data_IF_729160303630
#
_entry.id   IF_729160303630
#
_cell.length_a   1.000
_cell.length_b   1.000
_cell.length_c   1.000
_cell.angle_alpha   90.00
_cell.angle_beta   90.00
_cell.angle_gamma   90.00
#
_symmetry.space_group_name_H-M   'P 1'
#
loop_
_entity.id
_entity.type
_entity.pdbx_description
1 polymer ?
#
# COMPACT_ATOMS: atom_id res chain seq x y z
N UNK A 1 -4.95 9.27 -14.02
CA UNK A 1 -5.76 8.59 -15.17
C UNK A 1 -7.42 8.84 -14.78
N UNK A 2 -8.02 8.27 -15.49
CA UNK A 2 -9.37 8.24 -14.91
C UNK A 2 -9.97 7.24 -13.96
N UNK A 3 -11.22 6.65 -13.76
CA UNK A 3 -11.96 5.40 -13.29
C UNK A 3 -11.57 4.62 -13.86
N UNK A 4 -11.38 3.54 -14.00
CA UNK A 4 -11.76 2.32 -15.25
C UNK A 4 -10.57 2.31 -16.39
N UNK A 5 -9.19 3.61 -15.94
CA UNK A 5 -8.35 3.25 -17.33
C UNK A 5 -7.46 2.29 -16.92
N UNK A 6 -7.54 1.17 -16.23
CA UNK A 6 -6.82 0.16 -15.77
C UNK A 6 -5.39 0.41 -14.64
N UNK A 7 -5.48 1.14 -14.12
CA UNK A 7 -4.72 1.19 -13.13
C UNK A 7 -4.57 0.42 -12.09
N UNK A 8 -5.56 -0.25 -11.02
CA UNK A 8 -5.92 -1.17 -10.25
C UNK A 8 -5.84 -2.37 -10.83
N UNK A 9 -5.91 -2.59 -12.22
CA UNK A 9 -5.53 -3.84 -12.83
C UNK A 9 -3.86 -4.13 -12.79
N UNK A 10 -3.27 -2.75 -13.55
CA UNK A 10 -1.84 -2.71 -13.80
C UNK A 10 -1.33 -3.28 -12.08
N UNK A 11 -1.79 -2.32 -10.97
CA UNK A 11 -0.99 -2.72 -9.95
C UNK A 11 -1.09 -4.27 -9.27
N UNK A 12 -2.54 -4.65 -9.64
CA UNK A 12 -2.69 -6.13 -9.06
C UNK A 12 -1.77 -7.24 -9.98
N UNK A 13 -1.53 -6.94 -11.09
CA UNK A 13 -0.19 -7.88 -12.15
C UNK A 13 0.97 -7.54 -11.60
N UNK A 14 1.52 -6.36 -10.87
CA UNK A 14 2.79 -5.95 -10.43
C UNK A 14 3.10 -6.86 -9.03
N UNK A 15 1.91 -6.98 -8.32
CA UNK A 15 1.88 -7.72 -7.19
C UNK A 15 1.57 -9.21 -6.98
N UNK A 16 1.44 -9.68 -8.45
CA UNK A 16 1.18 -11.04 -8.40
C UNK A 16 -0.02 -11.64 -8.28
N UNK A 17 -1.15 -10.70 -7.90
CA UNK A 17 -2.24 -10.94 -7.80
C UNK A 17 -3.00 -11.62 -8.55
N UNK A 18 -2.92 -11.39 -9.96
CA UNK A 18 -3.60 -11.42 -11.21
C UNK A 18 -2.39 -11.86 -12.34
N UNK A 19 -2.63 -12.90 -13.30
CA UNK A 19 -1.61 -12.76 -14.24
C UNK A 19 -1.64 -11.97 -15.29
N UNK A 20 -0.60 -11.53 -15.86
CA UNK A 20 -1.10 -10.75 -17.45
C UNK A 20 -1.27 -11.24 -18.96
N UNK A 21 -2.34 -11.12 -19.12
CA UNK A 21 -2.46 -12.08 -20.53
C UNK A 21 -1.49 -12.17 -21.80
N UNK A 22 -0.54 -10.73 -21.60
CA UNK A 22 0.69 -10.84 -22.22
C UNK A 22 2.00 -10.10 -21.69
N UNK A 23 2.87 -10.06 -22.00
CA UNK A 23 3.83 -9.12 -21.60
C UNK A 23 4.22 -9.74 -20.11
N UNK A 24 5.34 -9.21 -19.24
CA UNK A 24 6.12 -9.43 -18.24
C UNK A 24 6.85 -7.78 -16.95
N UNK A 25 6.44 -8.04 -15.55
CA UNK A 25 7.08 -6.92 -15.33
C UNK A 25 7.95 -7.21 -14.29
N UNK A 26 9.36 -6.78 -14.28
CA UNK A 26 10.00 -6.85 -13.46
C UNK A 26 10.06 -5.95 -12.20
N UNK A 27 10.61 -6.38 -11.32
CA UNK A 27 9.93 -5.40 -10.08
C UNK A 27 11.98 -6.04 -9.01
N UNK A 28 12.72 -4.72 -8.94
CA UNK A 28 14.06 -5.31 -8.63
C UNK A 28 14.93 -5.84 -9.32
N UNK A 29 14.77 -6.44 -10.22
CA UNK A 29 15.43 -7.66 -11.09
C UNK A 29 15.04 -9.33 -10.73
N UNK A 30 13.62 -9.32 -10.43
CA UNK A 30 12.69 -10.08 -10.14
C UNK A 30 11.48 -10.26 -11.24
N UNK A 31 11.44 -11.17 -11.95
CA UNK A 31 10.03 -11.34 -13.11
C UNK A 31 9.47 -11.77 -12.17
N UNK A 32 7.71 -11.25 -12.40
CA UNK A 32 6.42 -11.62 -11.95
C UNK A 32 6.13 -12.80 -11.89
N UNK A 33 6.04 -13.65 -12.70
CA UNK A 33 5.85 -15.25 -13.40
C UNK A 33 7.09 -16.06 -12.96
N UNK A 34 8.03 -15.67 -13.05
CA UNK A 34 8.78 -16.98 -12.53
C UNK A 34 9.49 -17.12 -11.38
N UNK A 35 9.27 -15.61 -10.65
CA UNK A 35 10.07 -15.19 -9.77
C UNK A 35 8.79 -14.80 -8.59
N UNK A 36 7.76 -14.91 -8.81
CA UNK A 36 6.68 -14.31 -8.36
C UNK A 36 6.29 -13.78 -6.33
N UNK A 37 6.98 -15.37 -6.14
CA UNK A 37 7.82 -14.97 -4.26
C UNK A 37 8.50 -13.81 -3.76
N UNK A 38 9.91 -13.76 -5.00
CA UNK A 38 10.80 -12.63 -4.53
C UNK A 38 10.00 -11.35 -4.68
N UNK A 39 9.12 -11.17 -5.58
CA UNK A 39 8.68 -10.08 -5.78
C UNK A 39 7.33 -9.72 -4.61
N UNK A 40 7.01 -10.78 -4.33
CA UNK A 40 5.69 -10.36 -2.98
C UNK A 40 6.64 -9.95 -1.74
N UNK A 41 8.01 -10.83 -1.59
CA UNK A 41 8.55 -10.28 -0.64
C UNK A 41 9.53 -8.89 -0.49
N UNK A 42 9.08 -8.04 -1.73
CA UNK A 42 9.43 -6.72 -2.49
C UNK A 42 8.65 -5.77 -1.78
N UNK A 43 7.29 -6.21 -2.10
CA UNK A 43 6.34 -5.27 -2.94
C UNK A 43 5.15 -5.19 -1.23
N UNK A 44 4.84 -4.04 -0.81
CA UNK A 44 4.05 -4.01 0.13
C UNK A 44 2.32 -3.46 -0.57
N UNK A 45 1.43 -3.93 -0.62
CA UNK A 45 0.46 -3.49 -1.38
C UNK A 45 -0.90 -3.24 -0.17
N UNK A 46 -1.47 -1.92 -0.87
CA UNK A 46 -2.59 -1.62 0.09
C UNK A 46 -3.63 -1.14 -1.35
N UNK A 47 -4.31 -2.19 -1.65
CA UNK A 47 -5.76 -2.08 -2.16
C UNK A 47 -6.60 -0.97 -2.49
N UNK A 48 -7.50 -0.50 -2.74
CA UNK A 48 -8.43 0.63 -2.77
C UNK A 48 -9.52 -0.18 -1.88
N UNK A 49 -10.11 -1.17 -2.05
CA UNK A 49 -10.99 -1.68 -1.23
C UNK A 49 -10.11 -2.33 -0.44
N UNK A 50 -9.70 -2.43 0.97
CA UNK A 50 -8.87 -2.81 2.16
C UNK A 50 -9.49 -4.34 2.77
N UNK A 51 -9.33 -5.81 2.75
CA UNK A 51 -10.28 -6.46 3.03
C UNK A 51 -10.01 -6.89 4.30
N UNK A 52 -9.88 -6.00 4.99
CA UNK A 52 -9.28 -6.27 6.74
C UNK A 52 -10.59 -7.20 7.28
N UNK A 53 -10.15 -7.75 8.73
CA UNK A 53 -10.67 -8.78 9.00
C UNK A 53 -11.43 -7.74 10.35
N UNK A 54 -12.91 -8.02 10.23
CA UNK A 54 -13.33 -6.73 11.30
C UNK A 54 -13.03 -6.94 12.85
N UNK A 55 -13.28 -8.66 12.95
CA UNK A 55 -13.71 -8.69 13.54
C UNK A 55 -12.07 -8.85 14.64
N UNK A 56 -11.25 -8.67 14.58
CA UNK A 56 -9.82 -8.68 15.33
C UNK A 56 -9.36 -7.48 15.42
N UNK A 57 -8.85 -7.50 17.11
CA UNK A 57 -7.76 -6.29 17.39
C UNK A 57 -7.12 -5.94 16.32
N UNK A 58 -6.62 -4.56 16.18
CA UNK A 58 -5.59 -3.98 15.43
C UNK A 58 -4.20 -4.98 15.88
N UNK A 59 -3.35 -5.13 16.99
CA UNK A 59 -2.42 -5.86 17.09
C UNK A 59 -2.50 -7.10 16.71
N UNK A 60 -3.78 -8.05 17.03
CA UNK A 60 -3.97 -8.83 16.59
C UNK A 60 -3.56 -9.59 14.86
N UNK A 61 -4.48 -8.38 13.93
CA UNK A 61 -4.20 -8.81 12.90
C UNK A 61 -2.77 -8.32 12.38
N UNK A 62 -2.28 -7.79 12.80
CA UNK A 62 -0.82 -7.51 12.58
C UNK A 62 0.08 -8.63 12.68
N UNK A 63 -0.11 -9.17 14.06
CA UNK A 63 0.24 -10.06 14.47
C UNK A 63 0.31 -11.64 13.74
N UNK A 64 -0.94 -11.14 12.95
CA UNK A 64 -1.52 -12.43 11.66
C UNK A 64 -0.74 -12.92 10.70
N UNK A 65 -0.26 -10.96 10.22
CA UNK A 65 0.31 -10.31 8.76
C UNK A 65 1.68 -10.75 8.83
N UNK A 66 2.19 -10.37 10.08
CA UNK A 66 3.72 -10.79 10.06
C UNK A 66 3.58 -12.44 10.34
N UNK A 67 3.27 -13.04 11.18
CA UNK A 67 3.02 -14.58 10.73
C UNK A 67 3.08 -14.78 9.32
N UNK A 68 2.29 -14.47 8.47
CA UNK A 68 2.21 -15.09 7.29
C UNK A 68 3.34 -14.40 6.29
N UNK A 69 4.20 -13.57 6.70
CA UNK A 69 5.39 -13.08 6.13
C UNK A 69 6.84 -14.42 7.08
N UNK A 70 6.08 -14.48 8.06
CA UNK A 70 7.41 -15.69 8.99
C UNK A 70 8.07 -14.69 9.73
N UNK A 71 6.89 -13.38 10.04
CA UNK A 71 8.29 -12.57 11.41
C UNK A 71 7.66 -13.07 12.22
N UNK A 72 8.06 -13.52 13.29
CA UNK A 72 7.92 -14.04 14.60
C UNK A 72 8.39 -14.04 15.89
N UNK A 73 7.89 -14.29 17.06
CA UNK A 73 8.72 -14.10 18.53
C UNK A 73 8.94 -12.66 18.36
N UNK A 74 10.05 -12.42 19.13
CA UNK A 74 10.78 -10.94 19.43
C UNK A 74 10.12 -9.48 18.05
N UNK A 75 10.93 -10.64 17.41
CA UNK A 75 11.01 -9.54 15.42
C UNK A 75 9.68 -9.27 15.26
N UNK A 76 8.44 -10.08 15.75
CA UNK A 76 7.34 -9.61 15.17
C UNK A 76 6.24 -8.39 16.27
N UNK A 77 6.73 -8.87 17.44
CA UNK A 77 6.80 -7.72 18.30
C UNK A 77 6.91 -6.40 18.07
N UNK A 78 8.32 -6.13 18.02
CA UNK A 78 9.02 -5.22 17.25
C UNK A 78 8.58 -4.34 16.30
N UNK A 79 8.21 -5.38 15.39
CA UNK A 79 7.81 -4.53 13.88
C UNK A 79 6.10 -4.12 13.83
N UNK A 80 5.60 -4.67 14.85
CA UNK A 80 4.51 -4.42 15.30
C UNK A 80 4.12 -3.16 15.93
N UNK A 81 5.04 -2.91 16.93
CA UNK A 81 5.49 -1.68 17.83
C UNK A 81 5.82 -0.58 16.99
N UNK A 82 6.59 -0.86 16.08
CA UNK A 82 7.06 0.06 14.85
C UNK A 82 5.83 0.87 13.78
N UNK A 83 5.20 -0.17 13.71
CA UNK A 83 4.46 -0.34 12.39
C UNK A 83 3.17 0.61 13.49
N UNK A 84 2.43 0.73 14.66
CA UNK A 84 1.68 1.36 15.43
C UNK A 84 1.93 2.87 15.95
N UNK A 85 3.53 3.03 15.99
CA UNK A 85 4.02 4.30 16.01
C UNK A 85 4.05 4.82 14.65
N UNK A 86 4.73 4.47 13.57
CA UNK A 86 4.73 4.94 12.65
C UNK A 86 3.62 5.30 11.78
N UNK A 87 2.52 4.43 11.96
CA UNK A 87 1.07 4.70 10.92
C UNK A 87 0.01 5.60 11.96
N UNK A 88 0.67 6.10 13.59
CA UNK A 88 -0.65 6.79 14.27
C UNK A 88 -1.43 5.88 14.62
N UNK A 89 -1.16 4.66 15.09
CA UNK A 89 -2.41 3.47 15.37
C UNK A 89 -2.69 3.50 16.98
N UNK A 90 -1.60 4.30 17.96
CA UNK A 90 -1.36 3.94 19.13
C UNK A 90 -3.09 4.25 19.86
N UNK A 91 -3.51 5.51 19.67
CA UNK A 91 -4.36 5.51 20.65
C UNK A 91 -5.74 4.35 20.32
N UNK A 92 -5.63 3.35 19.28
CA UNK A 92 -6.27 2.46 18.56
C UNK A 92 -5.80 1.06 18.82
N UNK A 93 -4.90 1.15 18.95
CA UNK A 93 -4.27 -0.58 19.14
C UNK A 93 -5.21 -1.47 19.66
N UNK A 94 -5.74 -0.92 20.42
CA UNK A 94 -6.56 -1.76 21.64
C UNK A 94 -7.94 -2.52 20.94
N UNK A 95 -8.24 -1.19 20.16
CA UNK A 95 -9.61 -1.68 19.12
C UNK A 95 -10.32 -2.82 17.92
N UNK A 96 -11.00 -3.40 18.31
CA UNK A 96 -11.62 -3.89 16.59
C UNK A 96 -11.16 -3.08 15.63
N UNK A 97 -10.70 -3.77 14.55
CA UNK A 97 -11.01 -3.25 13.62
C UNK A 97 -12.32 -2.47 12.71
N UNK A 98 -13.22 -3.29 13.30
CA UNK A 98 -14.50 -2.69 12.78
C UNK A 98 -15.11 -1.56 13.67
N UNK A 99 -14.50 -0.85 14.62
CA UNK A 99 -15.02 -0.40 15.80
C UNK A 99 -14.20 0.90 15.18
N UNK A 100 -13.46 0.86 13.99
CA UNK A 100 -12.02 2.17 13.56
C UNK A 100 -13.15 2.80 12.50
N UNK A 101 -12.46 4.37 12.02
CA UNK A 101 -12.65 5.30 11.74
C UNK A 101 -12.42 4.75 10.06
N UNK A 102 -13.01 5.32 8.85
CA UNK A 102 -12.08 5.01 7.97
C UNK A 102 -10.67 5.15 7.65
N UNK A 103 -10.31 6.27 8.34
CA UNK A 103 -8.82 6.57 8.15
C UNK A 103 -8.15 5.55 8.91
N UNK A 104 -8.83 4.99 10.16
CA UNK A 104 -7.63 4.14 10.91
C UNK A 104 -7.73 2.98 10.52
N UNK A 105 -8.83 2.57 9.67
CA UNK A 105 -8.61 1.62 8.74
C UNK A 105 -7.83 1.42 7.74
N UNK A 106 -7.44 2.56 7.15
CA UNK A 106 -6.47 3.23 5.92
C UNK A 106 -4.98 2.83 6.63
N UNK A 107 -4.94 3.68 7.78
CA UNK A 107 -3.65 3.17 8.58
C UNK A 107 -2.97 1.86 8.95
N UNK A 108 -4.57 1.21 9.47
CA UNK A 108 -3.81 -0.18 9.11
C UNK A 108 -3.51 -1.07 7.89
N UNK A 109 -4.24 -0.89 6.93
CA UNK A 109 -3.82 -1.00 5.79
C UNK A 109 -2.39 -0.77 5.06
N UNK A 110 -1.91 0.51 5.72
CA UNK A 110 -0.76 0.92 5.61
C UNK A 110 0.36 -0.26 6.31
N UNK A 111 -0.13 0.25 7.69
CA UNK A 111 0.95 -0.59 8.96
C UNK A 111 0.85 -2.22 8.28
N UNK A 112 0.19 -3.11 7.39
CA UNK A 112 -0.14 -4.33 7.15
C UNK A 112 0.89 -4.51 5.71
N UNK A 113 0.85 -3.16 5.32
CA UNK A 113 1.76 -3.34 3.81
C UNK A 113 2.86 -2.98 3.86
N UNK A 114 3.20 -2.68 5.26
CA UNK A 114 4.61 -2.37 5.61
C UNK A 114 5.20 -3.42 6.44
N UNK A 115 4.71 -4.65 7.09
CA UNK A 115 4.81 -5.03 8.09
C UNK A 115 6.41 -5.73 7.95
N UNK A 116 6.33 -6.07 6.90
CA UNK A 116 7.41 -7.23 6.28
C UNK A 116 8.05 -6.39 5.63
N UNK A 117 8.84 -4.72 5.76
CA UNK A 117 9.86 -4.11 5.28
C UNK A 117 10.11 -4.05 3.95
N UNK A 118 8.88 -4.15 3.39
CA UNK A 118 9.02 -4.06 1.72
C UNK A 118 10.05 -2.88 1.44
N UNK A 119 10.71 -2.95 -0.14
CA UNK A 119 11.63 -1.88 -0.73
C UNK A 119 10.68 -0.90 -1.48
N UNK A 120 9.36 -1.74 -1.97
CA UNK A 120 8.22 -0.98 -3.21
C UNK A 120 7.21 -0.99 -2.80
N UNK A 121 6.27 0.31 -2.35
CA UNK A 121 4.79 0.34 -1.78
C UNK A 121 4.31 0.60 -2.99
N UNK A 122 3.23 -0.45 -3.21
CA UNK A 122 2.12 0.05 -3.96
C UNK A 122 0.76 0.33 -3.59
N UNK A 123 0.07 1.88 -3.60
CA UNK A 123 -0.96 2.19 -2.81
C UNK A 123 -1.86 2.53 -4.13
N UNK A 124 -3.49 1.84 -3.89
CA UNK A 124 -4.20 2.15 -5.29
C UNK A 124 -5.23 2.72 -4.27
N UNK A 125 -5.37 4.23 -4.81
CA UNK A 125 -6.45 5.55 -4.14
C UNK A 125 -6.42 4.90 -2.84
N UNK A 126 -5.04 5.94 -1.77
CA UNK A 126 -4.80 5.49 -0.29
C UNK A 126 -5.59 6.57 0.30
N UNK A 127 -6.24 7.72 -0.41
CA UNK A 127 -6.63 8.72 0.21
C UNK A 127 -8.29 8.53 -0.12
N UNK A 128 -8.50 7.76 -0.99
CA UNK A 128 -10.03 7.74 -1.18
C UNK A 128 -11.28 8.11 0.08
N UNK A 129 -11.71 8.27 -0.03
CA UNK A 129 -12.98 9.22 0.77
C UNK A 129 -12.17 8.92 2.68
N UNK A 130 -11.90 9.74 2.36
CA UNK A 130 -11.29 10.23 3.71
C UNK A 130 -11.31 11.72 4.03
N UNK A 131 -11.86 12.21 5.25
CA UNK A 131 -12.15 13.74 5.63
C UNK A 131 -10.55 14.47 5.54
N UNK A 132 -10.73 16.24 4.87
CA UNK A 132 -9.80 16.58 5.22
C UNK A 132 -8.41 16.61 6.04
N UNK A 133 -8.90 16.48 7.26
CA UNK A 133 -7.61 16.33 8.46
C UNK A 133 -6.42 15.03 8.33
N UNK A 134 -7.78 14.00 7.67
CA UNK A 134 -7.21 12.29 7.54
C UNK A 134 -6.51 12.49 6.74
N UNK A 135 -6.73 13.44 5.65
CA UNK A 135 -5.99 13.22 4.05
C UNK A 135 -4.85 14.12 3.92
N UNK A 136 -4.87 15.03 5.20
CA UNK A 136 -3.31 15.77 5.39
C UNK A 136 -2.18 14.40 6.14
N UNK A 137 -2.77 13.51 7.19
CA UNK A 137 -1.85 12.98 7.75
C UNK A 137 -1.80 11.97 7.56
N UNK A 138 -2.38 11.26 6.13
CA UNK A 138 -1.98 10.30 5.00
C UNK A 138 -0.95 10.11 4.30
N UNK A 139 -1.65 11.84 3.57
CA UNK A 139 -0.23 12.85 2.71
C UNK A 139 1.34 12.39 3.67
N UNK A 140 1.07 12.90 4.79
CA UNK A 140 2.61 13.45 5.59
C UNK A 140 3.32 11.63 5.59
N UNK A 141 2.19 10.74 5.93
CA UNK A 141 3.24 9.38 6.15
C UNK A 141 3.32 8.77 4.76
N UNK A 142 2.62 8.84 3.23
CA UNK A 142 2.99 8.76 2.28
C UNK A 142 4.53 9.21 1.83
N UNK A 143 3.95 10.58 1.78
CA UNK A 143 5.90 11.34 1.76
C UNK A 143 6.78 11.08 2.31
N UNK A 144 6.47 10.33 4.08
CA UNK A 144 7.92 10.30 4.32
C UNK A 144 8.33 8.73 4.42
N UNK A 145 7.40 7.90 4.07
CA UNK A 145 8.17 6.19 3.28
C UNK A 145 8.92 6.60 1.70
N UNK A 146 7.92 8.11 1.19
CA UNK A 146 9.08 7.85 -0.19
C UNK A 146 10.19 8.63 -0.26
N UNK A 147 10.76 8.72 1.19
CA UNK A 147 11.77 9.26 1.73
C UNK A 147 13.50 8.02 1.40
N UNK A 148 12.38 7.10 1.95
CA UNK A 148 13.08 5.66 2.18
C UNK A 148 12.87 4.54 0.79
N UNK A 149 11.79 4.52 0.50
CA UNK A 149 11.17 3.35 -0.04
C UNK A 149 10.44 3.92 -1.60
N UNK A 150 10.30 3.00 -2.60
CA UNK A 150 9.61 3.13 -3.97
C UNK A 150 8.27 3.15 -3.55
N UNK A 151 7.96 4.70 -3.81
CA UNK A 151 6.17 4.21 -3.62
C UNK A 151 5.29 4.63 -5.11
N UNK A 152 5.22 3.19 -4.97
CA UNK A 152 3.59 3.90 -6.74
C UNK A 152 2.07 4.10 -6.08
N UNK A 153 1.60 4.75 -6.57
CA UNK A 153 0.60 5.17 -6.12
C UNK A 153 -0.47 5.58 -7.47
N UNK A 154 -2.05 4.95 -7.13
CA UNK A 154 -2.71 5.58 -7.69
C UNK A 154 -3.72 6.70 -7.41
N UNK A 155 -3.97 7.92 -8.26
CA UNK A 155 -5.13 8.19 -7.90
C UNK A 155 -5.72 9.38 -8.98
N UNK A 156 -6.98 9.53 -8.86
CA UNK A 156 -7.29 10.22 -9.96
C UNK A 156 -7.61 12.02 -9.57
N UNK A 157 -6.89 12.45 -7.65
CA UNK A 157 -6.86 13.89 -8.16
C UNK A 157 -5.44 14.32 -8.22
N UNK A 158 -5.51 15.70 -9.11
CA UNK A 158 -3.84 16.25 -9.51
C UNK A 158 -3.36 16.64 -8.32
N UNK A 159 -4.08 17.48 -7.31
CA UNK A 159 -3.54 17.70 -6.33
C UNK A 159 -2.51 16.93 -5.61
N UNK A 160 -2.69 15.11 -5.51
CA UNK A 160 -2.13 14.74 -5.07
C UNK A 160 -0.99 14.49 -5.47
N UNK A 161 -1.33 14.09 -7.10
CA UNK A 161 0.23 14.19 -8.15
C UNK A 161 1.32 14.89 -7.34
N UNK A 162 0.57 16.40 -7.83
CA UNK A 162 1.76 17.13 -7.22
C UNK A 162 2.32 17.67 -6.20
N UNK A 163 1.59 16.72 -5.12
CA UNK A 163 2.07 17.05 -3.35
C UNK A 163 2.63 15.65 -3.17
N UNK A 164 2.65 14.87 -3.97
CA UNK A 164 3.59 13.14 -3.37
C UNK A 164 4.25 12.75 -4.65
N UNK A 165 4.32 13.21 -5.73
CA UNK A 165 5.10 12.60 -6.85
C UNK A 165 5.97 13.48 -7.47
N UNK A 166 6.78 12.25 -7.58
CA UNK A 166 8.42 13.03 -8.46
C UNK A 166 7.99 12.51 -9.96
N UNK A 167 7.12 11.75 -10.09
CA UNK A 167 7.09 11.29 -11.67
C UNK A 167 5.07 10.87 -12.20
N UNK A 168 4.74 11.06 -12.90
CA UNK A 168 3.61 10.56 -13.22
C UNK A 168 3.63 9.92 -14.33
N UNK A 169 2.63 8.83 -14.50
CA UNK A 169 2.54 7.95 -15.50
C UNK A 169 0.97 8.45 -15.71
N UNK A 170 0.52 8.66 -17.16
CA UNK A 170 -0.83 8.73 -17.04
C UNK A 170 -1.44 7.82 -17.98
N UNK A 171 -2.95 6.84 -17.69
CA UNK A 171 -3.34 6.10 -18.45
C UNK A 171 -4.66 6.19 -18.52
N UNK A 172 -4.84 6.02 -20.00
CA UNK A 172 -5.96 5.62 -20.98
C UNK A 172 -6.22 4.40 -21.42
N UNK A 173 -7.26 4.09 -20.81
CA UNK A 173 -8.15 2.76 -21.59
C UNK A 173 -7.19 1.58 -21.65
N UNK A 174 -6.55 1.71 -20.78
CA UNK A 174 -5.46 0.83 -20.66
C UNK A 174 -4.22 1.03 -21.55
N UNK A 175 -3.69 2.25 -21.61
CA UNK A 175 -2.71 2.80 -22.98
C UNK A 175 -1.71 3.72 -21.87
N UNK A 176 -0.69 3.65 -22.00
CA UNK A 176 -0.07 4.64 -21.23
C UNK A 176 0.11 6.03 -22.39
N UNK A 177 -0.60 7.04 -21.91
CA UNK A 177 -0.81 7.94 -22.42
C UNK A 177 0.69 9.72 -22.63
N UNK A 178 0.96 9.67 -21.29
CA UNK A 178 1.53 10.38 -20.85
C UNK A 178 3.13 9.42 -19.32
N UNK A 179 4.16 10.24 -19.37
CA UNK A 179 4.90 9.58 -18.50
C UNK A 179 6.25 10.55 -18.56
N UNK A 180 6.22 11.64 -17.41
CA UNK A 180 6.58 12.48 -17.23
C UNK A 180 7.37 12.73 -15.81
N UNK A 181 8.24 13.14 -15.17
CA UNK A 181 8.63 13.91 -14.39
C UNK A 181 7.90 15.40 -13.99
N UNK A 182 7.78 15.63 -12.56
CA UNK A 182 6.68 16.72 -12.21
C UNK A 182 7.79 17.89 -11.61
#
# INVERSE_FOLDING_TARGET
GPNGAGKSTLMKIITCFIPPTKGTVNVEGYDIWEQSMEVRKRVGYLPEHNPLYLDMYVKEYLGFVAGIHHITGQEASKRIDEMIEMTGLGVEMHKKIGALSKGYRQRVGLAQAMIHNPSVLILDEPTSGLDPNQLIDIRGLIRDLGNEKSVLLSTHIMQEVEALCDKVIIINKGVVVANDNI
#
